data_IF_201898514398
#
_entry.id   IF_201898514398
#
_cell.length_a   1.000
_cell.length_b   1.000
_cell.length_c   1.000
_cell.angle_alpha   90.00
_cell.angle_beta   90.00
_cell.angle_gamma   90.00
#
_symmetry.space_group_name_H-M   'P 1'
#
loop_
_entity.id
_entity.type
_entity.pdbx_description
1 polymer ?
#
# COMPACT_ATOMS: atom_id res chain seq x y z
N UNK A 1 25.73 2.06 -33.11
CA UNK A 1 24.90 1.06 -32.33
C UNK A 1 23.67 1.72 -32.29
N UNK A 2 23.03 0.72 -33.55
CA UNK A 2 22.03 1.65 -34.61
C UNK A 2 20.61 0.98 -33.96
N UNK A 3 20.14 2.02 -32.83
CA UNK A 3 18.82 1.09 -32.21
C UNK A 3 17.63 0.72 -33.11
N UNK A 4 17.62 -0.45 -33.52
CA UNK A 4 16.40 -1.25 -34.27
C UNK A 4 14.92 -0.84 -33.55
N UNK A 5 14.57 0.47 -34.03
CA UNK A 5 13.23 0.97 -34.29
C UNK A 5 12.61 -0.06 -34.86
N UNK A 6 11.55 -0.93 -34.93
CA UNK A 6 11.10 -1.59 -35.51
C UNK A 6 9.71 -0.84 -36.64
N UNK A 7 10.26 -1.35 -38.07
CA UNK A 7 9.30 -0.66 -38.65
C UNK A 7 7.78 -0.63 -38.16
N UNK A 8 6.93 0.41 -38.70
CA UNK A 8 5.73 0.65 -38.24
C UNK A 8 4.97 -0.26 -38.88
N UNK A 9 4.00 -1.26 -38.19
CA UNK A 9 3.19 -2.39 -39.27
C UNK A 9 1.89 -1.31 -39.70
N UNK A 10 1.89 -1.78 -40.53
CA UNK A 10 0.50 -0.82 -41.40
C UNK A 10 -1.15 -0.93 -40.81
N UNK A 11 -1.58 -0.17 -40.02
CA UNK A 11 -2.68 -0.42 -39.49
C UNK A 11 -3.87 -0.45 -40.01
N UNK A 12 -4.69 -1.27 -40.10
CA UNK A 12 -5.90 -1.54 -40.97
C UNK A 12 -7.05 -1.23 -40.94
N UNK A 13 -6.83 -0.43 -39.50
CA UNK A 13 -8.19 0.53 -38.84
C UNK A 13 -8.03 1.70 -38.47
N UNK A 14 -8.91 3.12 -38.41
CA UNK A 14 -8.71 4.04 -38.47
C UNK A 14 -8.65 4.47 -36.63
N UNK A 15 -7.81 5.42 -35.88
CA UNK A 15 -7.53 5.62 -34.73
C UNK A 15 -8.53 5.18 -33.83
N UNK A 16 -8.81 5.19 -32.89
CA UNK A 16 -9.76 5.46 -31.61
C UNK A 16 -9.89 6.43 -30.91
N UNK A 17 -9.80 7.65 -31.11
CA UNK A 17 -9.44 8.72 -30.25
C UNK A 17 -9.86 8.66 -28.48
N UNK A 18 -11.25 7.90 -28.69
CA UNK A 18 -11.80 7.40 -27.21
C UNK A 18 -11.04 6.73 -26.07
N UNK A 19 -9.78 5.66 -26.88
CA UNK A 19 -9.11 5.13 -26.35
C UNK A 19 -7.94 5.99 -25.12
N UNK A 20 -7.56 7.33 -26.08
CA UNK A 20 -6.73 8.11 -25.52
C UNK A 20 -7.01 8.86 -23.73
N UNK A 21 -8.26 9.52 -23.66
CA UNK A 21 -8.51 9.58 -22.37
C UNK A 21 -8.46 8.56 -21.68
N UNK A 22 -9.05 7.18 -21.96
CA UNK A 22 -8.68 5.94 -20.56
C UNK A 22 -6.65 5.41 -20.45
N UNK A 23 -6.17 6.01 -21.59
CA UNK A 23 -4.46 6.00 -21.42
C UNK A 23 -4.05 6.65 -20.23
N UNK A 24 -4.56 8.09 -20.82
CA UNK A 24 -4.07 9.20 -20.09
C UNK A 24 -4.82 9.33 -18.56
N UNK A 25 -5.80 8.48 -18.18
CA UNK A 25 -6.18 8.42 -17.14
C UNK A 25 -5.63 7.28 -16.22
N UNK A 26 -4.89 6.17 -16.62
CA UNK A 26 -4.45 5.13 -16.62
C UNK A 26 -2.69 5.84 -15.93
N UNK A 27 -2.04 6.56 -16.82
CA UNK A 27 -1.14 6.74 -16.74
C UNK A 27 -1.05 8.18 -15.55
N UNK A 28 -1.92 8.99 -15.42
CA UNK A 28 -2.34 9.76 -14.32
C UNK A 28 -2.38 9.28 -12.87
N UNK A 29 -3.13 7.92 -13.15
CA UNK A 29 -2.93 7.17 -11.51
C UNK A 29 -1.74 6.35 -11.44
N UNK A 30 -0.96 5.91 -12.23
CA UNK A 30 0.46 5.35 -11.91
C UNK A 30 1.15 6.24 -11.07
N UNK A 31 1.20 7.56 -11.88
CA UNK A 31 2.16 8.49 -11.87
C UNK A 31 2.01 8.99 -10.45
N UNK A 32 0.78 9.48 -9.87
CA UNK A 32 0.13 9.60 -8.25
C UNK A 32 0.39 8.56 -7.03
N UNK A 33 -0.39 7.64 -7.72
CA UNK A 33 0.15 6.29 -6.92
C UNK A 33 1.84 6.14 -6.74
N UNK A 34 2.38 6.05 -7.24
CA UNK A 34 3.90 6.50 -7.39
C UNK A 34 4.65 6.86 -6.10
N UNK A 35 4.06 8.39 -6.33
CA UNK A 35 4.52 9.75 -5.52
C UNK A 35 3.87 9.83 -4.55
N UNK A 36 2.52 9.52 -4.12
CA UNK A 36 1.90 9.83 -3.03
C UNK A 36 1.05 8.36 -2.04
N UNK A 37 1.03 8.87 -0.97
CA UNK A 37 0.28 7.95 0.01
C UNK A 37 -0.78 8.23 0.35
N UNK A 38 -1.59 8.83 -0.79
CA UNK A 38 -3.31 8.81 -0.42
C UNK A 38 -4.14 7.49 -0.19
N UNK A 39 -5.09 7.62 0.08
CA UNK A 39 -6.04 6.17 -0.08
C UNK A 39 -6.31 6.02 -1.24
N UNK A 40 -6.72 5.01 -1.93
CA UNK A 40 -6.58 4.16 -3.22
C UNK A 40 -8.22 5.34 -3.81
N UNK A 41 -9.07 5.23 -3.27
CA UNK A 41 -10.45 5.48 -3.11
C UNK A 41 -10.14 7.34 -3.41
N UNK A 42 -9.57 7.87 -2.83
CA UNK A 42 -9.33 9.56 -2.92
C UNK A 42 -8.17 9.89 -4.55
N UNK A 43 -7.44 8.82 -4.91
CA UNK A 43 -6.89 8.90 -6.21
C UNK A 43 -8.05 8.54 -7.04
N UNK A 44 -8.79 7.98 -7.10
CA UNK A 44 -9.53 6.93 -7.92
C UNK A 44 -10.83 8.44 -8.32
N UNK A 45 -11.26 8.79 -7.49
CA UNK A 45 -12.52 9.68 -7.11
C UNK A 45 -11.73 10.98 -7.69
N UNK A 46 -10.94 11.79 -7.51
CA UNK A 46 -10.09 12.94 -8.03
C UNK A 46 -9.76 12.84 -9.80
N UNK A 47 -9.47 11.06 -9.87
CA UNK A 47 -9.06 11.19 -11.24
C UNK A 47 -10.70 11.14 -11.87
N UNK A 48 -11.44 10.00 -11.96
CA UNK A 48 -12.68 10.12 -12.19
C UNK A 48 -13.36 11.27 -12.65
N UNK A 49 -13.46 12.59 -11.82
CA UNK A 49 -13.88 13.61 -11.98
C UNK A 49 -13.78 14.36 -12.88
N UNK A 50 -12.62 14.04 -13.62
CA UNK A 50 -12.40 15.38 -14.89
C UNK A 50 -12.05 13.83 -15.97
N UNK A 51 -13.13 12.81 -16.14
CA UNK A 51 -12.79 11.87 -16.94
C UNK A 51 -14.05 11.98 -17.96
N UNK A 52 -14.10 12.34 -18.98
CA UNK A 52 -14.41 12.72 -20.52
C UNK A 52 -15.99 11.67 -20.21
N UNK A 53 -17.11 12.41 -20.89
CA UNK A 53 -18.18 11.58 -21.01
C UNK A 53 -18.07 11.27 -22.08
N UNK A 54 -17.75 11.62 -23.52
CA UNK A 54 -17.87 10.62 -24.82
C UNK A 54 -17.01 9.64 -24.80
N UNK A 55 -16.04 9.32 -23.66
CA UNK A 55 -15.13 8.68 -23.54
C UNK A 55 -15.41 7.15 -22.65
N UNK A 56 -16.82 7.55 -22.23
CA UNK A 56 -17.14 6.61 -20.63
C UNK A 56 -16.88 5.10 -20.78
N UNK A 57 -17.36 4.58 -22.50
CA UNK A 57 -17.28 2.97 -22.82
C UNK A 57 -16.15 2.80 -22.89
N UNK A 58 -14.89 3.68 -22.56
CA UNK A 58 -13.98 3.17 -22.98
C UNK A 58 -13.25 3.09 -21.43
N UNK A 59 -14.16 3.19 -20.66
CA UNK A 59 -13.15 3.32 -18.83
C UNK A 59 -13.26 1.96 -18.55
N UNK A 60 -11.96 1.69 -17.98
CA UNK A 60 -11.76 0.47 -17.16
C UNK A 60 -12.58 0.22 -15.92
N UNK A 61 -12.98 -1.24 -15.70
CA UNK A 61 -13.72 -1.64 -14.15
C UNK A 61 -12.70 -0.79 -12.95
N UNK A 62 -13.72 -0.09 -12.00
CA UNK A 62 -13.07 0.39 -10.97
C UNK A 62 -12.24 -0.56 -9.95
N UNK A 63 -12.32 -1.81 -10.06
CA UNK A 63 -11.52 -2.87 -9.28
C UNK A 63 -10.08 -3.28 -10.15
N UNK A 64 -10.45 -2.71 -11.92
CA UNK A 64 -8.47 -3.18 -12.12
C UNK A 64 -7.88 -1.77 -12.31
N UNK A 65 -8.73 -0.35 -11.75
CA UNK A 65 -8.03 0.63 -11.83
C UNK A 65 -7.63 0.39 -10.04
N UNK A 66 -8.14 0.15 -9.46
CA UNK A 66 -7.54 0.20 -7.65
C UNK A 66 -6.30 -1.18 -7.72
N UNK A 67 -6.38 -2.07 -8.44
CA UNK A 67 -5.22 -2.90 -8.57
C UNK A 67 -3.65 -2.41 -9.18
N UNK A 68 -4.12 -1.42 -10.06
CA UNK A 68 -3.27 -0.68 -11.11
C UNK A 68 -2.67 0.27 -9.89
N UNK A 69 -3.15 0.70 -8.91
CA UNK A 69 -2.55 1.78 -8.42
C UNK A 69 -2.10 0.77 -6.86
N UNK A 70 -2.68 -0.32 -6.50
CA UNK A 70 -1.65 -1.08 -5.20
C UNK A 70 -0.77 -1.58 -5.73
N UNK A 71 -0.43 -1.84 -7.20
CA UNK A 71 0.61 -1.93 -7.80
C UNK A 71 1.82 -1.54 -8.23
N UNK A 72 1.70 0.29 -8.57
CA UNK A 72 2.06 0.70 -8.27
C UNK A 72 2.84 1.42 -7.27
N UNK A 73 2.01 1.15 -6.16
CA UNK A 73 2.64 1.49 -4.98
C UNK A 73 3.93 0.45 -4.71
N UNK A 74 5.10 1.18 -4.46
CA UNK A 74 6.30 -0.08 -3.79
C UNK A 74 6.10 0.02 -2.64
N UNK A 75 6.35 -1.13 -1.97
CA UNK A 75 6.65 -1.64 -0.19
C UNK A 75 7.65 -0.93 -0.22
N UNK A 76 7.69 0.04 0.94
CA UNK A 76 9.01 0.22 0.90
C UNK A 76 10.41 -0.54 1.33
N UNK A 77 11.44 -0.06 0.62
CA UNK A 77 12.37 -0.91 0.94
C UNK A 77 13.01 -0.62 2.36
N UNK A 78 13.42 -2.04 2.46
CA UNK A 78 14.04 -2.52 3.97
C UNK A 78 15.23 -1.66 4.38
N UNK A 79 15.97 -1.24 5.20
CA UNK A 79 17.34 -0.74 5.48
C UNK A 79 17.71 -1.56 5.58
N UNK A 80 19.59 -1.60 4.90
CA UNK A 80 20.70 -2.44 5.07
C UNK A 80 20.54 -3.50 6.14
N UNK A 81 20.24 -3.02 6.88
CA UNK A 81 20.13 -3.89 7.94
C UNK A 81 19.03 -4.75 8.05
N UNK A 82 18.03 -4.66 7.31
CA UNK A 82 16.66 -5.55 7.07
C UNK A 82 15.83 -4.86 7.94
N UNK A 83 15.79 -3.79 8.39
CA UNK A 83 14.99 -3.60 9.48
C UNK A 83 13.88 -2.31 8.74
N UNK A 84 12.66 -1.94 9.21
CA UNK A 84 11.88 -1.27 8.53
C UNK A 84 12.28 0.03 8.83
N UNK A 85 12.10 1.21 7.66
CA UNK A 85 12.57 2.52 7.64
C UNK A 85 12.02 3.35 8.55
N UNK A 86 12.78 4.03 9.59
CA UNK A 86 12.42 5.04 10.32
C UNK A 86 11.01 5.52 10.22
N UNK A 87 10.67 5.91 9.45
CA UNK A 87 9.63 6.86 9.17
C UNK A 87 8.44 5.73 9.23
N UNK A 88 8.49 4.37 9.37
CA UNK A 88 7.14 3.78 9.41
C UNK A 88 8.00 2.98 11.44
N UNK A 89 8.83 3.43 11.84
CA UNK A 89 8.73 2.71 13.17
C UNK A 89 8.06 3.95 14.36
N UNK A 90 7.63 4.86 13.46
CA UNK A 90 6.86 6.31 14.44
C UNK A 90 5.32 5.86 13.95
N UNK A 91 4.53 5.88 15.03
CA UNK A 91 2.98 6.31 14.45
C UNK A 91 3.33 8.26 13.94
N UNK A 92 1.88 8.59 13.37
CA UNK A 92 1.77 9.65 13.26
C UNK A 92 1.57 10.78 14.55
N UNK A 93 1.75 10.87 15.69
CA UNK A 93 1.97 11.34 16.60
C UNK A 93 3.18 11.46 17.11
N UNK A 94 4.79 11.28 16.78
CA UNK A 94 5.89 10.55 17.09
C UNK A 94 6.24 9.40 17.37
N UNK A 95 5.26 8.62 18.62
CA UNK A 95 5.20 7.78 19.27
C UNK A 95 6.61 6.58 18.77
N UNK A 96 7.27 6.21 19.18
CA UNK A 96 7.84 4.63 18.60
C UNK A 96 6.71 3.91 18.91
N UNK A 97 6.53 2.91 17.95
CA UNK A 97 5.27 2.17 17.40
C UNK A 97 6.23 0.77 17.46
N UNK A 98 7.16 0.35 17.66
CA UNK A 98 8.29 -0.57 17.18
C UNK A 98 8.68 -0.67 18.68
N UNK A 99 8.29 -2.05 19.71
CA UNK A 99 8.76 -1.35 21.16
C UNK A 99 10.03 -2.77 20.88
N UNK A 100 10.05 -4.08 20.35
CA UNK A 100 10.48 -5.08 20.29
C UNK A 100 11.08 -5.61 19.03
N UNK A 101 12.06 -5.81 18.70
CA UNK A 101 12.37 -6.52 17.44
C UNK A 101 13.77 -7.25 17.70
N UNK A 102 13.50 -8.59 17.73
CA UNK A 102 14.06 -9.79 17.51
C UNK A 102 13.83 -10.35 16.39
N UNK A 103 14.98 -11.32 16.19
CA UNK A 103 15.06 -12.26 15.25
C UNK A 103 13.71 -13.31 14.99
N UNK A 104 12.82 -13.71 16.28
CA UNK A 104 12.25 -14.85 16.48
C UNK A 104 10.25 -13.34 16.57
N UNK A 105 10.51 -12.40 17.07
CA UNK A 105 9.47 -11.54 17.45
C UNK A 105 9.68 -10.08 17.29
N UNK A 106 8.42 -9.48 16.32
CA UNK A 106 8.31 -8.35 16.75
C UNK A 106 7.43 -7.77 17.13
N UNK A 107 7.68 -6.96 18.14
CA UNK A 107 6.14 -6.43 18.78
C UNK A 107 5.40 -4.66 18.34
N UNK A 108 4.74 -4.42 18.16
CA UNK A 108 4.36 -3.65 17.12
C UNK A 108 3.17 -2.82 18.33
N UNK A 109 3.33 -2.20 19.10
CA UNK A 109 2.83 -1.42 20.53
C UNK A 109 3.39 -0.29 20.27
N UNK A 110 3.22 0.85 20.65
CA UNK A 110 3.24 2.11 21.92
C UNK A 110 2.93 2.21 23.32
N UNK A 111 4.10 2.77 24.12
CA UNK A 111 4.06 2.84 25.91
C UNK A 111 2.96 3.16 26.29
N UNK A 112 2.25 4.01 25.83
CA UNK A 112 0.89 4.16 26.49
C UNK A 112 0.03 2.85 26.14
N UNK A 113 0.02 2.27 24.73
CA UNK A 113 -1.19 1.24 24.63
C UNK A 113 -0.70 0.23 25.46
N UNK A 114 0.65 0.03 26.20
CA UNK A 114 0.99 -0.84 26.78
C UNK A 114 0.78 -0.70 28.44
N UNK A 115 0.61 0.77 28.66
CA UNK A 115 0.11 1.23 29.96
C UNK A 115 -1.18 0.98 29.86
N UNK A 116 -2.11 0.95 28.88
CA UNK A 116 -3.69 0.95 29.41
C UNK A 116 -3.82 -0.66 29.08
N UNK A 117 -2.81 -1.70 28.65
CA UNK A 117 -3.21 -3.11 28.92
C UNK A 117 -2.75 -3.29 29.89
N UNK A 118 -1.56 -2.90 30.91
CA UNK A 118 -1.27 -2.98 32.36
C UNK A 118 -2.60 -2.90 33.17
N UNK A 119 -3.37 -1.83 32.93
CA UNK A 119 -4.51 -1.60 34.15
C UNK A 119 -5.73 -2.69 33.70
N UNK A 120 -5.76 -3.25 32.41
CA UNK A 120 -6.99 -4.41 33.13
C UNK A 120 -6.55 -6.09 33.03
N UNK A 121 -7.44 -6.31 33.86
CA UNK A 121 -6.94 -8.14 34.02
C UNK A 121 -7.12 -8.84 32.86
N UNK A 122 -7.72 -8.76 32.23
CA UNK A 122 -8.53 -9.40 30.90
C UNK A 122 -8.23 -8.57 29.74
N UNK A 123 -7.70 -9.51 28.41
CA UNK A 123 -7.37 -8.79 27.36
C UNK A 123 -7.80 -9.69 26.21
N UNK A 124 -8.67 -8.54 25.69
CA UNK A 124 -9.39 -9.88 24.11
C UNK A 124 -8.66 -9.57 23.13
N UNK A 125 -8.06 -10.46 22.10
CA UNK A 125 -7.65 -10.64 21.57
C UNK A 125 -8.47 -10.91 19.97
N UNK A 126 -9.09 -9.93 19.33
CA UNK A 126 -10.01 -9.95 18.03
C UNK A 126 -9.06 -9.83 16.82
N UNK A 127 -8.23 -11.43 17.04
CA UNK A 127 -7.65 -11.88 15.60
C UNK A 127 -6.98 -10.83 14.66
N UNK A 128 -6.64 -9.28 15.32
CA UNK A 128 -5.30 -8.72 14.31
C UNK A 128 -4.02 -9.34 14.43
N UNK A 129 -3.88 -9.99 15.40
CA UNK A 129 -2.58 -10.88 15.53
C UNK A 129 -2.23 -11.38 14.83
N UNK A 130 -1.33 -11.12 13.83
CA UNK A 130 -0.70 -12.29 12.69
C UNK A 130 0.66 -12.43 13.19
N UNK A 131 0.48 -14.00 13.72
CA UNK A 131 1.66 -14.35 13.83
C UNK A 131 2.19 -15.79 13.20
N UNK A 132 3.83 -15.19 12.57
CA UNK A 132 4.41 -16.06 11.23
C UNK A 132 4.72 -17.41 12.27
N UNK A 133 4.90 -17.29 13.10
CA UNK A 133 5.44 -18.79 14.06
C UNK A 133 4.50 -19.33 14.72
N UNK A 134 4.54 -20.64 14.97
CA UNK A 134 3.56 -21.32 16.23
C UNK A 134 3.15 -20.74 17.45
N UNK A 135 2.70 -20.35 18.23
CA UNK A 135 2.34 -19.50 19.45
C UNK A 135 1.83 -20.53 20.54
N UNK A 136 3.19 -20.80 21.18
CA UNK A 136 3.00 -21.49 22.48
C UNK A 136 2.80 -20.83 23.36
N UNK A 137 1.66 -20.60 23.68
CA UNK A 137 1.55 -19.29 25.27
C UNK A 137 2.29 -20.21 26.31
N UNK A 138 3.73 -19.44 26.49
CA UNK A 138 3.65 -19.58 28.33
C UNK A 138 3.31 -18.36 29.15
N UNK A 139 2.34 -19.32 29.54
CA UNK A 139 1.40 -18.56 30.91
C UNK A 139 2.39 -18.45 32.12
N UNK A 140 3.69 -18.19 31.96
CA UNK A 140 4.25 -18.33 33.57
C UNK A 140 5.74 -16.89 33.02
N UNK A 141 5.41 -15.76 33.02
CA UNK A 141 5.99 -14.95 32.77
C UNK A 141 5.68 -13.49 33.70
N UNK A 142 4.98 -12.84 34.18
CA UNK A 142 4.48 -11.79 34.96
C UNK A 142 3.79 -12.60 35.95
N UNK A 143 4.98 -12.49 36.70
CA UNK A 143 5.03 -12.22 38.37
C UNK A 143 6.54 -11.80 38.72
N UNK A 144 6.62 -10.61 38.89
CA UNK A 144 7.49 -9.70 39.96
C UNK A 144 7.07 -8.14 39.82
#
# INVERSE_FOLDING_TARGET
MDTFLSLPTARCHAPNPELIPAIQLKNHIKARAATTDEQTSSILHNALRTYPLNAAGQLPKTDALALIIRRQRTAPLLDPDGRLPEKLRKTDRGEDFILLESTKLIIFTTKSNLSILKQYKHWFANGKFKVSYQLTILSSLFSL
#
